data_IF_269542043601
#
_entry.id   IF_269542043601
#
_cell.length_a   1.000
_cell.length_b   1.000
_cell.length_c   1.000
_cell.angle_alpha   90.00
_cell.angle_beta   90.00
_cell.angle_gamma   90.00
#
_symmetry.space_group_name_H-M   'P 1'
#
loop_
_entity.id
_entity.type
_entity.pdbx_description
1 polymer ?
#
# COMPACT_ATOMS: atom_id res chain seq x y z
N UNK A 1 1.87 10.48 -3.86
CA UNK A 1 2.58 10.45 -5.58
C UNK A 1 3.38 9.74 -5.70
N UNK A 2 4.94 10.14 -4.73
CA UNK A 2 6.13 8.97 -5.14
C UNK A 2 5.63 7.93 -5.16
N UNK A 3 5.23 7.03 -4.06
CA UNK A 3 5.05 5.79 -3.74
C UNK A 3 4.16 4.89 -4.92
N UNK A 4 3.29 6.01 -5.45
CA UNK A 4 3.21 5.51 -7.02
C UNK A 4 3.93 5.06 -8.21
N UNK A 5 4.79 6.06 -8.06
CA UNK A 5 6.23 6.37 -9.22
C UNK A 5 6.81 5.03 -8.91
N UNK A 6 6.92 4.65 -7.76
CA UNK A 6 8.09 3.67 -7.44
C UNK A 6 7.37 2.74 -7.66
N UNK A 7 6.23 2.04 -7.21
CA UNK A 7 5.68 0.87 -7.33
C UNK A 7 5.51 0.45 -8.70
N UNK A 8 5.53 1.21 -9.73
CA UNK A 8 4.95 0.94 -11.66
C UNK A 8 5.98 1.49 -12.33
N UNK A 9 6.94 2.37 -11.80
CA UNK A 9 8.09 2.22 -12.61
C UNK A 9 8.81 1.43 -12.95
N UNK A 10 8.87 0.30 -12.49
CA UNK A 10 9.92 -1.06 -12.71
C UNK A 10 9.09 -1.77 -13.48
N UNK A 11 7.62 -1.70 -13.65
CA UNK A 11 6.86 -2.69 -14.67
C UNK A 11 6.53 -1.15 -16.17
N UNK A 12 6.76 -0.22 -15.65
CA UNK A 12 6.91 0.59 -16.79
C UNK A 12 8.01 0.63 -17.95
N UNK A 13 9.42 0.46 -17.18
CA UNK A 13 10.60 0.31 -17.60
C UNK A 13 10.92 -1.25 -18.24
N UNK A 14 10.39 -2.14 -17.61
CA UNK A 14 9.82 -3.41 -18.42
C UNK A 14 9.42 -3.56 -19.88
N UNK A 15 8.31 -3.44 -19.24
CA UNK A 15 7.29 -3.11 -20.37
C UNK A 15 7.87 -2.38 -21.92
N UNK A 16 8.47 -1.27 -21.65
CA UNK A 16 9.48 -0.72 -22.66
C UNK A 16 10.66 -1.09 -22.97
N UNK A 17 11.24 -1.45 -22.32
CA UNK A 17 12.32 -2.38 -22.64
C UNK A 17 12.05 -4.23 -23.97
N UNK A 18 10.92 -4.73 -23.36
CA UNK A 18 10.39 -5.96 -23.76
C UNK A 18 9.73 -5.61 -25.32
N UNK A 19 9.28 -4.63 -25.93
CA UNK A 19 8.44 -3.71 -26.47
C UNK A 19 9.79 -3.27 -27.43
N UNK A 20 10.63 -2.74 -26.81
CA UNK A 20 11.72 -2.18 -28.03
C UNK A 20 12.81 -3.52 -28.28
N UNK A 21 13.06 -4.45 -27.46
CA UNK A 21 14.05 -5.39 -27.79
C UNK A 21 13.06 -6.89 -28.46
N UNK A 22 11.96 -7.07 -28.58
CA UNK A 22 10.81 -8.22 -28.63
C UNK A 22 11.64 -9.12 -28.06
N UNK A 23 11.72 -10.05 -29.16
CA UNK A 23 12.11 -11.80 -29.08
C UNK A 23 13.81 -11.89 -28.12
N UNK A 24 14.55 -10.65 -29.17
CA UNK A 24 15.98 -10.90 -28.36
C UNK A 24 16.01 -10.75 -26.60
N UNK A 25 14.88 -9.94 -26.21
CA UNK A 25 15.14 -9.78 -24.43
C UNK A 25 14.30 -10.95 -24.13
N UNK A 26 14.78 -12.35 -23.78
CA UNK A 26 13.95 -13.42 -23.14
C UNK A 26 13.92 -12.78 -21.43
N UNK A 27 12.47 -12.62 -21.13
CA UNK A 27 12.47 -12.38 -19.88
C UNK A 27 11.34 -13.26 -19.01
N UNK A 28 12.27 -13.96 -18.30
CA UNK A 28 11.29 -15.29 -17.20
C UNK A 28 9.98 -14.79 -16.26
N UNK A 29 9.31 -15.65 -16.57
CA UNK A 29 7.52 -15.43 -15.98
C UNK A 29 8.08 -14.58 -14.03
N UNK A 30 8.78 -15.25 -13.55
CA UNK A 30 8.80 -14.95 -12.26
C UNK A 30 9.38 -13.44 -12.44
N UNK A 31 10.26 -12.60 -13.11
CA UNK A 31 10.31 -11.69 -13.06
C UNK A 31 9.15 -10.88 -13.40
N UNK A 32 8.03 -10.91 -14.48
CA UNK A 32 7.21 -10.66 -14.68
C UNK A 32 6.19 -10.33 -13.53
N UNK A 33 6.26 -11.74 -12.95
CA UNK A 33 5.16 -11.78 -11.65
C UNK A 33 5.83 -11.11 -10.46
N UNK A 34 7.14 -10.77 -10.12
CA UNK A 34 7.38 -10.30 -9.46
C UNK A 34 7.16 -8.54 -9.43
N UNK A 35 7.15 -8.16 -10.93
CA UNK A 35 6.92 -6.64 -11.27
C UNK A 35 5.25 -6.32 -10.61
N UNK A 36 4.49 -7.47 -11.04
CA UNK A 36 2.96 -7.18 -10.98
C UNK A 36 2.64 -7.02 -9.47
N UNK A 37 3.42 -8.18 -8.28
CA UNK A 37 3.55 -7.85 -7.06
C UNK A 37 3.85 -6.41 -6.36
N UNK A 38 4.62 -6.14 -6.90
CA UNK A 38 5.30 -4.59 -6.63
C UNK A 38 4.25 -3.35 -7.03
N UNK A 39 3.35 -3.69 -8.35
CA UNK A 39 2.65 -2.38 -8.84
C UNK A 39 1.61 -3.13 -6.95
N UNK A 40 1.21 -4.18 -7.23
CA UNK A 40 0.03 -4.46 -5.90
C UNK A 40 -0.24 -4.10 -4.74
N UNK A 41 1.48 -3.87 -4.55
CA UNK A 41 1.95 -3.40 -3.28
C UNK A 41 2.29 -1.26 -3.08
N UNK A 42 1.34 -1.35 -3.83
CA UNK A 42 0.98 0.21 -4.17
C UNK A 42 -0.03 0.68 -3.18
N UNK A 43 -1.11 -0.23 -3.55
CA UNK A 43 -2.17 -0.36 -2.90
C UNK A 43 -2.27 -0.37 -1.12
N UNK A 44 -1.30 -0.95 -0.73
CA UNK A 44 -0.78 -1.31 0.53
C UNK A 44 -0.31 -0.08 1.12
N UNK A 45 0.61 0.66 0.38
CA UNK A 45 1.27 1.47 0.99
C UNK A 45 0.87 3.03 1.16
N UNK A 46 -1.03 2.77 0.56
CA UNK A 46 -1.39 3.95 0.93
C UNK A 46 -1.46 4.24 2.62
N UNK A 47 -2.32 3.14 3.11
CA UNK A 47 -2.45 3.21 4.81
C UNK A 47 -1.33 3.53 5.28
N UNK A 48 0.20 3.13 5.13
CA UNK A 48 1.43 3.42 5.64
C UNK A 48 1.96 4.74 5.82
N UNK A 49 1.56 5.25 4.40
CA UNK A 49 2.14 6.77 4.23
C UNK A 49 1.40 7.33 5.03
N UNK A 50 -0.42 7.36 5.04
CA UNK A 50 -0.89 8.06 6.12
C UNK A 50 -0.81 7.95 7.23
N UNK A 51 -0.20 6.37 7.68
CA UNK A 51 0.27 6.29 9.47
C UNK A 51 1.11 6.65 9.28
N UNK A 52 2.04 7.08 8.98
CA UNK A 52 3.30 7.50 8.87
C UNK A 52 3.71 9.19 9.04
N UNK A 53 2.86 9.85 7.82
CA UNK A 53 3.39 10.95 7.82
C UNK A 53 2.21 11.95 8.23
N UNK A 54 0.93 11.19 8.39
CA UNK A 54 -0.40 11.86 9.25
C UNK A 54 -0.35 11.53 10.71
N UNK A 55 -0.28 12.78 11.69
CA UNK A 55 0.02 12.62 12.55
C UNK A 55 -1.59 12.24 13.08
N UNK A 56 -2.49 12.53 13.08
CA UNK A 56 -3.70 12.58 13.10
C UNK A 56 -4.69 11.39 12.16
N UNK A 57 -4.01 10.89 11.42
CA UNK A 57 -4.72 9.38 10.59
C UNK A 57 -3.77 8.66 11.67
N UNK A 58 -3.05 8.80 11.88
CA UNK A 58 -2.05 7.42 12.77
C UNK A 58 -3.05 7.57 14.37
N UNK A 59 -3.86 8.53 14.94
CA UNK A 59 -4.09 8.59 15.96
C UNK A 59 -5.61 8.09 15.68
N UNK A 60 -6.58 8.30 14.81
CA UNK A 60 -7.56 7.64 14.13
C UNK A 60 -7.48 6.32 13.99
N UNK A 61 -6.29 5.39 13.24
CA UNK A 61 -5.79 4.09 13.23
C UNK A 61 -5.47 3.70 14.19
N UNK A 62 -4.76 4.07 15.11
CA UNK A 62 -4.37 3.28 16.48
C UNK A 62 -5.95 3.22 17.49
N UNK A 63 -7.08 3.89 17.51
CA UNK A 63 -8.21 3.48 18.16
C UNK A 63 -9.13 3.07 17.23
N UNK A 64 -9.14 2.91 16.10
CA UNK A 64 -9.52 1.94 15.17
C UNK A 64 -9.16 0.68 15.27
N UNK A 65 -7.70 0.29 15.68
CA UNK A 65 -7.14 -0.95 15.69
C UNK A 65 -7.23 -1.58 17.24
N UNK A 66 -7.61 -0.82 18.25
CA UNK A 66 -7.60 -0.81 19.75
C UNK A 66 -9.38 -1.62 19.47
N UNK A 67 -10.24 -0.78 18.70
CA UNK A 67 -11.93 -0.64 18.57
C UNK A 67 -12.11 -2.30 18.13
N UNK A 68 -10.75 -2.44 16.85
CA UNK A 68 -11.31 -3.94 16.17
C UNK A 68 -10.51 -5.11 16.74
N UNK A 69 -10.09 -5.18 17.96
CA UNK A 69 -9.45 -6.38 18.02
C UNK A 69 -9.96 -6.38 19.77
N UNK A 70 -11.14 -7.63 19.94
CA UNK A 70 -11.83 -7.59 20.68
C UNK A 70 -11.73 -8.03 22.02
N UNK A 71 -10.50 -8.64 22.86
CA UNK A 71 -9.69 -9.37 23.91
C UNK A 71 -9.80 -9.05 24.50
N UNK A 72 -9.49 -7.81 25.18
CA UNK A 72 -9.37 -7.22 26.29
C UNK A 72 -9.98 -5.43 26.00
N UNK A 73 -10.45 -4.88 27.12
CA UNK A 73 -10.70 -4.09 27.91
C UNK A 73 -12.24 -2.86 26.90
N UNK A 74 -13.49 -3.36 27.85
CA UNK A 74 -14.30 -2.64 27.43
C UNK A 74 -14.43 -1.34 27.75
N UNK A 75 -14.25 -0.04 26.56
CA UNK A 75 -14.64 1.03 26.69
C UNK A 75 -15.39 1.30 25.29
N UNK A 76 -16.19 0.98 24.89
CA UNK A 76 -17.22 1.85 23.72
C UNK A 76 -17.63 3.10 24.63
N UNK A 77 -16.76 3.91 24.18
CA UNK A 77 -17.67 5.56 24.59
C UNK A 77 -18.21 5.98 24.00
N UNK A 78 -19.58 6.13 24.67
CA UNK A 78 -20.66 6.44 23.56
C UNK A 78 -20.62 7.93 23.45
N UNK A 79 -21.76 8.43 22.22
CA UNK A 79 -21.17 9.41 21.72
C UNK A 79 -22.52 10.69 22.23
N UNK A 80 -21.86 10.98 23.80
CA UNK A 80 -22.84 11.85 24.50
C UNK A 80 -21.66 12.83 24.69
N UNK A 81 -20.28 13.33 24.77
CA UNK A 81 -19.91 14.25 24.94
C UNK A 81 -19.95 15.25 23.72
N UNK A 82 -20.90 15.28 22.78
CA UNK A 82 -20.70 16.55 21.87
C UNK A 82 -22.43 17.13 22.52
N UNK A 83 -22.22 18.11 24.00
CA UNK A 83 -22.61 19.32 23.75
C UNK A 83 -22.32 20.26 23.19
#
# INVERSE_FOLDING_TARGET
>A
MGAFLLCWLPFFLWYLTTTLCGEACYCPDTVVSVLFWIGYFNSALNPLIYAYFNRDFREAFKDTLKSALPCCAGCWKTPSEFV
#
